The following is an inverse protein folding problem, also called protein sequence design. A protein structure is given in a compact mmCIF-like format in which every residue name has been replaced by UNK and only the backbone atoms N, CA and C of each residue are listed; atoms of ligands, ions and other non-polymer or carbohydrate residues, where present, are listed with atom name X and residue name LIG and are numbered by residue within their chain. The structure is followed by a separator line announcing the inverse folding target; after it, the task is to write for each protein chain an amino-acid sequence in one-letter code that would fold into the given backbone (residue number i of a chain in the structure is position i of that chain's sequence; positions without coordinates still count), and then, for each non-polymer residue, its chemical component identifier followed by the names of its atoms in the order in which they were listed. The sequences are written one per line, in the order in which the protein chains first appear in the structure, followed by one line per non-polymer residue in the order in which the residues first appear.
data_IF_943639640643
#
_entry.id   IF_943639640643
#
_cell.length_a   1.000
_cell.length_b   1.000
_cell.length_c   1.000
_cell.angle_alpha   90.00
_cell.angle_beta   90.00
_cell.angle_gamma   90.00
#
_symmetry.space_group_name_H-M   'P 1'
#
loop_
_entity.id
_entity.type
_entity.pdbx_description
1 polymer ?
#
# COMPACT_ATOMS: atom_id res chain seq x y z
N UNK A 1 -1.76 5.52 -8.17
CA UNK A 1 -1.55 5.67 -8.79
C UNK A 1 -0.63 5.29 -10.09
N UNK A 2 -0.85 4.04 -10.71
CA UNK A 2 0.47 3.96 -11.37
C UNK A 2 1.32 4.89 -12.31
N UNK A 3 0.09 5.50 -13.08
CA UNK A 3 0.71 6.59 -14.15
C UNK A 3 1.82 8.02 -13.38
N UNK A 4 1.56 7.95 -12.24
CA UNK A 4 2.47 9.61 -11.50
C UNK A 4 4.02 8.90 -10.91
N UNK A 5 3.61 7.12 -10.70
CA UNK A 5 5.01 6.51 -10.67
C UNK A 5 5.74 6.54 -11.94
N UNK A 6 5.27 6.13 -12.97
CA UNK A 6 5.78 6.12 -14.19
C UNK A 6 6.77 7.26 -14.50
N UNK A 7 5.83 8.63 -14.28
CA UNK A 7 6.29 9.63 -14.81
C UNK A 7 7.15 10.29 -13.68
N UNK A 8 7.36 9.70 -12.54
CA UNK A 8 8.23 10.63 -11.86
C UNK A 8 9.22 10.21 -10.92
N UNK A 9 8.68 8.98 -11.22
CA UNK A 9 9.81 7.87 -10.03
C UNK A 9 11.63 7.98 -9.80
N UNK A 10 11.36 7.84 -11.43
CA UNK A 10 12.94 8.47 -11.61
C UNK A 10 13.39 10.16 -10.76
N UNK A 11 12.88 10.94 -10.97
CA UNK A 11 13.01 11.87 -10.03
C UNK A 11 12.88 11.88 -8.43
N UNK A 12 11.72 11.20 -8.07
CA UNK A 12 11.81 11.31 -6.77
C UNK A 12 12.59 10.27 -6.16
N UNK A 13 13.32 9.59 -6.84
CA UNK A 13 14.52 8.80 -6.56
C UNK A 13 15.88 9.60 -6.61
N UNK A 14 16.25 10.35 -8.02
CA UNK A 14 17.43 10.85 -7.92
C UNK A 14 17.47 12.42 -6.81
N UNK A 15 15.81 12.65 -6.40
CA UNK A 15 16.10 13.89 -5.12
C UNK A 15 15.78 13.05 -3.73
N UNK A 16 16.51 12.07 -3.53
CA UNK A 16 15.83 11.18 -2.60
C UNK A 16 14.37 11.28 -1.65
N UNK A 17 13.19 11.57 -2.48
CA UNK A 17 11.83 10.98 -1.91
C UNK A 17 11.53 9.59 -1.26
N UNK A 18 11.35 9.84 0.23
CA UNK A 18 11.10 8.61 0.92
C UNK A 18 9.86 7.92 0.64
N UNK A 19 8.26 8.99 0.85
CA UNK A 19 7.42 8.58 0.69
C UNK A 19 6.58 9.75 0.11
N UNK A 20 5.61 9.09 -1.16
CA UNK A 20 4.78 9.56 -2.07
C UNK A 20 3.38 9.27 -1.22
N UNK A 21 2.62 10.10 -1.24
CA UNK A 21 0.93 10.15 -0.96
C UNK A 21 0.09 10.16 -1.80
N UNK A 22 -0.87 9.69 -2.07
CA UNK A 22 -1.23 9.62 -3.22
C UNK A 22 -3.11 8.99 -2.81
N UNK A 23 -3.95 10.26 -3.60
CA UNK A 23 -5.39 9.97 -3.48
C UNK A 23 -6.17 9.47 -4.44
N UNK A 24 -7.41 9.41 -4.59
CA UNK A 24 -8.10 9.44 -6.11
C UNK A 24 -8.39 8.23 -6.41
N UNK A 25 -7.68 7.02 -6.28
CA UNK A 25 -8.01 5.75 -5.53
C UNK A 25 -8.77 5.39 -5.12
N UNK A 26 -10.08 4.56 -4.58
CA UNK A 26 -10.75 4.49 -3.76
C UNK A 26 -10.59 2.79 -2.76
N UNK A 27 -9.39 3.16 -2.77
CA UNK A 27 -8.51 1.74 -1.91
C UNK A 27 -7.88 1.78 -1.26
N UNK A 28 -7.13 1.29 -0.59
CA UNK A 28 -5.70 1.61 -0.08
C UNK A 28 -4.86 0.43 -0.58
N UNK A 29 -3.50 1.13 -1.23
CA UNK A 29 -2.24 0.27 -1.80
C UNK A 29 -1.32 0.85 -1.36
N UNK A 30 -0.27 0.03 -0.88
CA UNK A 30 0.97 0.75 -0.21
C UNK A 30 2.06 -0.31 -1.31
N UNK A 31 2.89 0.30 -2.17
CA UNK A 31 3.79 -0.14 -2.91
C UNK A 31 4.86 0.37 -3.07
N UNK A 32 6.47 -0.78 -2.75
CA UNK A 32 7.61 -0.13 -3.03
C UNK A 32 8.17 -0.81 -4.51
N UNK A 33 9.69 -0.09 -4.65
CA UNK A 33 10.56 -0.79 -5.37
C UNK A 33 11.24 -2.13 -4.84
N UNK A 34 11.71 -2.73 -5.70
CA UNK A 34 12.59 -3.61 -4.97
C UNK A 34 14.08 -3.50 -5.91
N UNK A 35 15.12 -3.61 -4.61
CA UNK A 35 16.07 -4.03 -5.10
C UNK A 35 16.59 -5.37 -5.51
N UNK A 36 17.23 -5.91 -6.09
CA UNK A 36 18.08 -7.56 -6.56
C UNK A 36 17.74 -8.59 -5.70
N UNK A 37 18.29 -8.39 -4.72
CA UNK A 37 18.04 -8.70 -3.59
C UNK A 37 16.52 -8.86 -2.72
N UNK A 38 15.64 -8.38 -3.54
CA UNK A 38 14.22 -8.21 -3.37
C UNK A 38 13.33 -7.25 -2.36
N UNK A 39 14.90 -6.79 -1.63
CA UNK A 39 14.52 -5.59 -0.36
C UNK A 39 13.86 -4.29 -0.74
N UNK A 40 12.65 -4.09 -0.13
CA UNK A 40 12.17 -2.90 -0.28
C UNK A 40 13.24 -1.82 -0.27
N UNK A 41 12.61 -0.72 -1.73
CA UNK A 41 13.62 0.49 -1.43
C UNK A 41 12.52 1.69 -1.88
N UNK A 42 13.46 2.99 -1.33
CA UNK A 42 12.67 4.11 -1.48
C UNK A 42 12.50 4.57 -2.94
N UNK A 43 11.28 5.04 -3.58
CA UNK A 43 10.15 5.50 -2.63
C UNK A 43 9.00 5.08 -2.51
N UNK A 44 8.95 5.12 -0.87
CA UNK A 44 7.17 4.13 -0.79
C UNK A 44 5.87 5.23 -1.00
N UNK A 45 5.09 4.29 -2.25
CA UNK A 45 4.03 5.01 -2.50
C UNK A 45 3.07 4.43 -1.45
N UNK A 46 2.20 5.27 -1.23
CA UNK A 46 0.93 4.97 -0.96
C UNK A 46 -0.50 5.55 -1.35
N UNK A 47 -1.03 4.96 -1.60
CA UNK A 47 -2.97 5.14 -2.24
C UNK A 47 -3.71 4.57 -0.69
N UNK A 48 -4.01 5.78 -0.58
CA UNK A 48 -5.24 5.93 0.62
C UNK A 48 -6.25 6.78 0.44
N UNK A 49 -7.74 6.65 1.25
CA UNK A 49 -9.02 7.19 0.86
C UNK A 49 -9.79 7.07 2.31
N UNK A 50 -10.52 7.78 2.61
CA UNK A 50 -11.32 8.52 3.62
C UNK A 50 -12.55 8.51 3.55
N UNK A 51 -13.54 8.26 2.17
CA UNK A 51 -14.43 8.44 1.31
C UNK A 51 -15.32 6.91 1.79
N UNK A 52 -16.98 7.21 1.41
CA UNK A 52 -17.53 6.02 1.99
C UNK A 52 -17.84 5.02 0.52
N UNK A 53 -17.36 6.07 -0.48
CA UNK A 53 -17.62 5.18 -1.90
C UNK A 53 -16.35 4.56 -1.98
N UNK A 54 -16.39 3.28 -2.69
CA UNK A 54 -15.32 2.19 -3.21
C UNK A 54 -15.63 2.38 -4.87
N UNK A 55 -14.93 2.47 -5.86
CA UNK A 55 -14.56 2.31 -7.14
C UNK A 55 -14.46 1.02 -7.74
N UNK A 56 -13.98 1.03 -8.97
CA UNK A 56 -13.04 0.03 -9.56
C UNK A 56 -11.88 -0.34 -8.88
N UNK A 57 -11.86 -1.70 -7.85
CA UNK A 57 -11.13 -2.31 -7.49
C UNK A 57 -10.01 -2.88 -8.41
N UNK A 58 -8.98 -2.46 -8.44
CA UNK A 58 -7.64 -3.29 -9.36
C UNK A 58 -6.60 -4.05 -8.36
N UNK A 59 -6.39 -5.06 -8.60
CA UNK A 59 -5.68 -5.66 -8.27
C UNK A 59 -4.17 -5.74 -8.42
N UNK A 60 -3.08 -5.84 -7.83
CA UNK A 60 -2.09 -5.38 -9.16
C UNK A 60 -1.19 -5.99 -7.80
N UNK A 61 -0.06 -7.04 -8.70
CA UNK A 61 1.23 -8.05 -8.04
C UNK A 61 2.11 -7.14 -7.25
N UNK A 62 2.45 -6.35 -7.73
CA UNK A 62 3.18 -4.84 -7.33
C UNK A 62 2.79 -4.26 -5.94
N UNK A 63 1.73 -4.30 -5.47
CA UNK A 63 1.31 -3.81 -4.25
C UNK A 63 2.07 -4.84 -3.20
N UNK A 64 2.85 -4.14 -2.08
CA UNK A 64 2.97 -5.01 -1.02
C UNK A 64 2.24 -4.76 -0.09
N UNK A 65 1.03 -4.14 -0.16
CA UNK A 65 -0.43 -4.25 0.65
C UNK A 65 -1.25 -3.51 0.70
N UNK A 66 -2.66 -4.06 0.24
CA UNK A 66 -3.88 -3.90 -0.78
C UNK A 66 -4.99 -3.85 0.69
N UNK A 67 -6.17 -2.86 0.36
CA UNK A 67 -6.98 -3.31 1.07
C UNK A 67 -8.65 -2.67 0.64
N UNK A 68 -9.35 -2.98 0.72
CA UNK A 68 -10.62 -2.62 -0.04
C UNK A 68 -11.99 -2.57 0.88
N UNK A 69 -12.59 -1.66 0.33
CA UNK A 69 -14.41 -1.05 0.64
C UNK A 69 -13.84 -0.80 2.47
N UNK A 70 -12.94 -0.21 2.98
CA UNK A 70 -12.72 0.45 4.26
C UNK A 70 -12.22 1.47 4.14
N UNK A 71 -12.50 2.47 4.88
CA UNK A 71 -11.86 4.05 5.14
C UNK A 71 -10.63 3.61 6.18
N UNK A 72 -9.61 4.69 5.34
CA UNK A 72 -8.34 4.72 6.43
C UNK A 72 -7.68 5.99 6.36
N UNK A 73 -7.05 6.05 7.21
CA UNK A 73 -6.33 7.69 7.53
C UNK A 73 -5.20 7.36 8.07
N UNK A 74 -4.26 8.34 8.02
CA UNK A 74 -2.88 7.68 8.27
C UNK A 74 -1.85 8.66 9.44
N UNK A 75 -1.05 8.27 9.97
CA UNK A 75 -0.58 8.77 11.22
C UNK A 75 0.92 8.60 10.66
N UNK A 76 1.76 9.78 10.92
CA UNK A 76 2.98 9.79 9.93
C UNK A 76 3.86 10.83 10.99
N UNK A 77 4.93 10.20 11.42
CA UNK A 77 5.58 10.91 12.16
C UNK A 77 7.34 10.68 11.63
N UNK A 78 7.96 11.90 11.90
CA UNK A 78 9.63 11.76 11.26
C UNK A 78 10.25 12.24 12.74
N UNK A 79 11.08 11.48 12.88
CA UNK A 79 11.76 12.24 14.08
C UNK A 79 13.27 11.66 13.43
N UNK A 80 14.42 12.74 13.94
CA UNK A 80 15.79 12.01 13.33
C UNK A 80 15.32 11.59 11.83
N UNK A 81 16.29 10.64 11.54
CA UNK A 81 16.15 9.99 10.52
C UNK A 81 15.60 8.82 10.20
N UNK A 82 14.22 9.01 11.14
CA UNK A 82 12.83 7.52 11.12
C UNK A 82 12.20 8.45 10.53
N UNK A 83 11.43 8.04 9.40
CA UNK A 83 9.56 8.08 9.42
C UNK A 83 9.06 7.02 9.54
N UNK A 84 8.21 7.02 10.31
CA UNK A 84 7.41 5.97 10.81
C UNK A 84 5.99 6.57 10.05
N UNK A 85 5.03 5.23 8.94
CA UNK A 85 3.53 5.55 8.61
C UNK A 85 2.73 4.48 9.33
N UNK A 86 2.35 4.67 10.02
CA UNK A 86 0.74 3.95 10.14
C UNK A 86 -0.49 4.59 9.45
N UNK A 87 -0.96 3.35 9.20
CA UNK A 87 -2.67 3.82 8.85
C UNK A 87 -3.58 2.72 9.36
N UNK A 88 -4.48 3.46 9.67
CA UNK A 88 -5.82 3.22 10.42
C UNK A 88 -7.11 2.70 10.01
N UNK A 89 -8.13 1.98 10.09
CA UNK A 89 -9.33 2.06 10.14
C UNK A 89 -10.19 2.99 10.91
N UNK A 90 -11.35 2.97 10.34
CA UNK A 90 -12.24 4.19 10.67
C UNK A 90 -12.28 3.93 11.95
N UNK A 91 -12.35 2.87 12.96
CA UNK A 91 -12.46 2.37 14.30
C UNK A 91 -11.13 2.36 15.04
N UNK A 92 -9.85 2.78 14.26
CA UNK A 92 -8.85 2.83 15.11
C UNK A 92 -8.10 1.99 15.38
N UNK A 93 -8.68 0.50 14.37
CA UNK A 93 -7.66 -0.54 14.54
C UNK A 93 -6.59 -0.33 13.51
N UNK A 94 -5.31 -0.66 14.00
CA UNK A 94 -3.95 -0.54 13.27
C UNK A 94 -3.96 -1.39 11.69
N UNK A 95 -4.22 -0.60 10.78
CA UNK A 95 -3.75 -2.20 9.19
C UNK A 95 -2.27 -1.81 8.96
N UNK A 96 -2.02 -0.92 8.83
CA UNK A 96 -0.52 -0.58 8.00
C UNK A 96 1.00 0.03 8.98
N UNK A 97 1.90 -0.71 9.28
CA UNK A 97 3.07 -0.02 10.05
C UNK A 97 4.33 -0.63 9.33
N UNK A 98 4.82 1.20 8.91
CA UNK A 98 5.80 0.60 7.81
C UNK A 98 7.08 1.94 8.31
N UNK A 99 8.65 1.54 8.91
CA UNK A 99 8.83 2.45 9.56
C UNK A 99 10.33 2.69 7.82
N UNK A 100 10.61 3.49 7.47
CA UNK A 100 12.00 4.41 6.27
C UNK A 100 12.57 4.91 7.73
N UNK A 101 14.38 4.03 7.64
CA UNK A 101 15.38 4.50 8.45
C UNK A 101 16.57 4.37 7.68
N UNK A 102 17.17 6.26 7.95
CA UNK A 102 18.04 6.30 6.82
C UNK A 102 19.54 6.15 8.00
N UNK A 103 20.31 6.34 7.88
CA UNK A 103 21.82 5.40 8.33
C UNK A 103 22.82 5.96 7.40
N UNK A 104 24.11 5.80 7.70
CA UNK A 104 25.13 5.95 7.13
C UNK A 104 25.33 5.05 6.13
N UNK A 105 24.93 3.45 6.15
CA UNK A 105 25.03 2.43 4.98
C UNK A 105 23.50 2.57 4.04
N UNK A 106 22.83 3.60 4.03
CA UNK A 106 21.58 3.81 3.18
C UNK A 106 20.22 3.64 4.02
N UNK A 107 18.78 3.70 2.84
CA UNK A 107 17.77 3.64 3.50
C UNK A 107 17.26 2.13 3.76
N UNK A 108 16.67 1.72 4.57
CA UNK A 108 15.77 0.58 4.60
C UNK A 108 14.40 0.88 5.44
N UNK A 109 13.51 -0.09 4.68
CA UNK A 109 11.92 0.29 4.56
C UNK A 109 12.00 -1.31 5.73
N UNK A 110 11.51 -1.40 6.55
CA UNK A 110 10.82 -2.39 7.61
C UNK A 110 9.12 -2.03 7.62
N UNK A 111 8.98 -3.07 7.39
CA UNK A 111 7.55 -4.02 7.57
C UNK A 111 7.07 -4.32 8.75
N UNK A 112 6.38 -3.49 9.29
CA UNK A 112 5.51 -4.23 10.94
C UNK A 112 4.56 -4.68 10.58
N UNK A 113 3.90 -4.35 9.46
CA UNK A 113 2.67 -4.79 9.74
C UNK A 113 2.25 -6.40 8.66
N UNK A 114 3.39 -7.33 8.80
CA UNK A 114 3.22 -8.61 8.26
C UNK A 114 2.06 -9.13 8.77
N UNK A 115 2.09 -9.40 10.53
CA UNK A 115 1.10 -10.21 10.27
C UNK A 115 -0.16 -9.24 10.96
N UNK A 116 -0.34 -8.27 10.42
CA UNK A 116 -1.77 -7.96 10.22
C UNK A 116 -2.58 -8.23 9.29
N UNK A 117 -3.79 -8.76 9.18
CA UNK A 117 -3.97 -9.29 7.77
C UNK A 117 -5.03 -8.10 6.92
N UNK A 118 -4.53 -8.42 5.58
CA UNK A 118 -5.62 -7.56 4.21
C UNK A 118 -6.95 -7.85 4.82
N UNK A 119 -7.01 -6.94 4.50
CA UNK A 119 -8.74 -6.84 4.17
C UNK A 119 -9.49 -6.25 2.85
N UNK A 120 -9.90 -7.48 2.19
CA UNK A 120 -10.32 -7.50 1.14
C UNK A 120 -12.00 -7.70 1.34
N UNK A 121 -12.34 -6.40 1.32
CA UNK A 121 -13.99 -6.59 1.51
C UNK A 121 -14.36 -6.48 0.13
N UNK A 122 -15.82 -7.01 -0.80
CA UNK A 122 -16.29 -6.91 -1.91
C UNK A 122 -17.43 -5.57 -1.47
N UNK A 123 -17.33 -4.19 -2.21
CA UNK A 123 -17.94 -3.24 -2.39
C UNK A 123 -19.81 -4.14 -2.52
N UNK A 124 -20.54 -3.26 -1.46
CA UNK A 124 -21.62 -3.65 -2.02
C UNK A 124 -23.02 -3.96 -3.04
N UNK A 125 -22.11 -2.40 -3.74
CA UNK A 125 -22.42 -2.45 -5.52
C UNK A 125 -21.91 -3.31 -6.42
N UNK A 126 -21.24 -4.01 -6.04
CA UNK A 126 -20.75 -5.68 -7.07
C UNK A 126 -21.56 -6.55 -7.24
N UNK A 127 -22.10 -6.64 -7.98
CA UNK A 127 -22.64 -7.94 -8.59
C UNK A 127 -22.65 -8.75 -9.76
N UNK A 128 -23.52 -9.86 -9.80
CA UNK A 128 -22.74 -10.85 -10.89
C UNK A 128 -21.46 -10.82 -11.18
N UNK A 129 -21.27 -10.95 -12.52
CA UNK A 129 -19.63 -11.17 -12.99
C UNK A 129 -18.90 -10.45 -12.28
N UNK A 130 -18.93 -9.21 -11.99
CA UNK A 130 -18.33 -8.27 -11.22
C UNK A 130 -17.95 -8.80 -9.99
N UNK A 131 -18.80 -9.36 -8.96
CA UNK A 131 -18.57 -9.89 -8.00
C UNK A 131 -17.97 -11.26 -7.89
N UNK A 132 -17.92 -12.04 -8.61
CA UNK A 132 -17.26 -13.22 -9.23
C UNK A 132 -15.72 -12.82 -9.69
N UNK A 133 -15.72 -11.93 -10.11
CA UNK A 133 -13.88 -11.48 -10.63
C UNK A 133 -13.77 -10.70 -9.18
N UNK A 134 -14.34 -10.44 -8.33
CA UNK A 134 -13.74 -9.46 -7.11
C UNK A 134 -13.04 -10.90 -6.39
N UNK A 135 -14.21 -11.78 -6.32
CA UNK A 135 -13.45 -12.71 -5.33
C UNK A 135 -12.66 -13.67 -5.82
N UNK A 136 -12.56 -13.95 -7.24
CA UNK A 136 -11.61 -14.75 -7.70
C UNK A 136 -9.74 -13.93 -7.76
N UNK A 137 -9.94 -13.09 -7.82
CA UNK A 137 -9.09 -11.63 -7.48
C UNK A 137 -8.23 -11.75 -6.23
N UNK A 138 -9.40 -11.86 -5.02
CA UNK A 138 -9.29 -11.93 -3.54
C UNK A 138 -8.67 -13.41 -3.09
N UNK A 139 -9.58 -14.08 -3.92
CA UNK A 139 -8.58 -15.38 -3.07
C UNK A 139 -7.20 -15.38 -4.18
N UNK A 140 -7.35 -15.34 -5.18
CA UNK A 140 -5.65 -14.95 -6.01
C UNK A 140 -5.05 -14.21 -5.09
N UNK A 141 -4.80 -12.92 -4.51
CA UNK A 141 -4.24 -12.44 -3.86
C UNK A 141 -3.65 -13.00 -2.49
N UNK A 142 -4.77 -13.31 -1.45
CA UNK A 142 -4.81 -14.11 -0.26
C UNK A 142 -3.27 -15.29 -0.56
N UNK A 143 -3.67 -15.64 -1.59
CA UNK A 143 -2.44 -16.91 -2.09
C UNK A 143 -1.72 -16.68 -2.29
N UNK A 144 -1.28 -15.56 -3.11
CA UNK A 144 -0.26 -14.69 -3.76
C UNK A 144 1.27 -15.11 -2.84
N UNK A 145 1.33 -15.56 -1.77
CA UNK A 145 2.57 -15.91 -0.83
C UNK A 145 2.52 -17.45 -0.56
N UNK A 146 1.26 -18.55 -1.08
CA UNK A 146 1.30 -19.98 -0.53
C UNK A 146 1.94 -20.23 -1.91
N UNK A 147 2.44 -19.93 -3.04
CA UNK A 147 2.82 -20.64 -3.87
C UNK A 147 4.44 -20.02 -4.32
N UNK A 148 5.12 -20.92 -3.90
CA UNK A 148 6.57 -20.59 -4.17
C UNK A 148 7.17 -21.95 -3.97
#
# INVERSE_FOLDING_TARGET
NLAVRWMFDGLFREYGVDLVLQGHEHNYARMTNKNDEGEMTTPLYLVSHASPKSYRLSFNDKYDRFGTNRRFYQHIDVTGDTLRMQAYLENDSLYDDVRIVKNASGTQIIDNAKDIPEILEMPARLSGKKAEEFERNAEKWRNRFLVK
#
